data_IF_987864121819
#
_entry.id   IF_987864121819
#
_cell.length_a   1.000
_cell.length_b   1.000
_cell.length_c   1.000
_cell.angle_alpha   90.00
_cell.angle_beta   90.00
_cell.angle_gamma   90.00
#
_symmetry.space_group_name_H-M   'P 1'
#
loop_
_entity.id
_entity.type
_entity.pdbx_description
1 polymer ?
#
# COMPACT_ATOMS: atom_id res chain seq x y z
N UNK A 1 37.10 -10.17 23.99
CA UNK A 1 36.15 -9.14 23.16
C UNK A 1 35.42 -10.37 23.01
N UNK A 2 33.46 -10.07 23.46
CA UNK A 2 32.44 -10.66 22.89
C UNK A 2 31.39 -9.87 22.51
N UNK A 3 31.45 -10.49 21.14
CA UNK A 3 30.81 -9.59 20.33
C UNK A 3 28.57 -8.90 20.59
N UNK A 4 28.38 -8.77 20.95
CA UNK A 4 27.27 -7.91 21.01
C UNK A 4 25.90 -8.53 20.75
N UNK A 5 24.60 -8.45 21.06
CA UNK A 5 23.41 -8.56 21.40
C UNK A 5 22.73 -9.33 20.76
N UNK A 6 22.20 -10.46 20.90
CA UNK A 6 21.17 -10.88 19.91
C UNK A 6 20.22 -10.03 19.22
N UNK A 7 19.72 -9.30 18.59
CA UNK A 7 18.81 -8.52 17.54
C UNK A 7 17.65 -9.52 17.81
N UNK A 8 16.89 -9.03 18.85
CA UNK A 8 15.41 -8.92 18.76
C UNK A 8 14.45 -9.25 17.38
N UNK A 9 14.37 -9.88 16.64
CA UNK A 9 14.04 -10.23 14.98
C UNK A 9 12.88 -9.70 15.19
N UNK A 10 11.94 -9.38 16.25
CA UNK A 10 10.74 -9.21 15.92
C UNK A 10 9.61 -10.14 15.66
N UNK A 11 8.48 -10.10 15.63
CA UNK A 11 7.66 -11.18 15.66
C UNK A 11 7.55 -11.74 14.30
N UNK A 12 7.27 -13.15 14.06
CA UNK A 12 7.64 -13.60 12.09
C UNK A 12 6.20 -13.23 11.55
N UNK A 13 6.42 -12.90 10.53
CA UNK A 13 5.47 -12.62 9.14
C UNK A 13 5.85 -13.77 8.53
N UNK A 14 4.44 -14.16 8.52
CA UNK A 14 3.94 -15.85 7.48
C UNK A 14 3.65 -15.51 5.80
N UNK A 15 3.09 -14.44 5.93
CA UNK A 15 2.40 -13.65 4.43
C UNK A 15 3.35 -12.56 4.16
N UNK A 16 3.21 -12.58 2.64
CA UNK A 16 3.76 -11.30 1.77
C UNK A 16 2.67 -10.95 1.04
N UNK A 17 2.34 -9.97 1.05
CA UNK A 17 1.25 -9.10 -0.13
C UNK A 17 1.76 -8.77 -1.05
N UNK A 18 1.34 -8.19 -2.39
CA UNK A 18 2.41 -7.63 -3.61
C UNK A 18 1.20 -6.60 -4.44
N UNK A 19 1.32 -5.78 -4.99
CA UNK A 19 0.42 -4.67 -5.51
C UNK A 19 0.86 -3.62 -5.78
N UNK A 20 -0.33 -2.51 -6.05
CA UNK A 20 0.59 -1.04 -6.17
C UNK A 20 0.21 -0.19 -5.22
N UNK A 21 1.23 0.10 -4.60
CA UNK A 21 1.21 1.22 -3.70
C UNK A 21 1.37 2.39 -4.00
N UNK A 22 0.66 3.09 -3.27
CA UNK A 22 0.62 4.95 -3.80
C UNK A 22 1.11 5.87 -2.09
N UNK A 23 0.91 6.92 -2.23
CA UNK A 23 1.46 7.58 -0.65
C UNK A 23 -0.15 7.58 -0.26
N UNK A 24 -0.02 7.83 1.22
CA UNK A 24 -1.32 8.66 1.52
C UNK A 24 -1.31 9.85 1.20
N UNK A 25 -0.51 10.28 1.35
CA UNK A 25 -0.97 11.70 0.67
C UNK A 25 -1.42 12.21 -0.61
N UNK A 26 -0.96 11.17 -1.60
CA UNK A 26 -1.68 11.61 -3.13
C UNK A 26 -2.78 10.57 -3.06
N UNK A 27 -3.51 9.86 -2.27
CA UNK A 27 -4.55 9.19 -2.26
C UNK A 27 -5.62 10.44 -1.34
N UNK A 28 -5.15 11.07 -0.08
CA UNK A 28 -6.02 12.53 0.10
C UNK A 28 -6.02 13.24 -1.15
N UNK A 29 -5.04 13.54 -1.49
CA UNK A 29 -5.44 14.77 -2.73
C UNK A 29 -6.27 14.24 -3.47
N UNK A 30 -6.23 13.03 -3.92
CA UNK A 30 -7.26 12.06 -5.22
C UNK A 30 -8.97 12.58 -4.22
N UNK A 31 -8.62 11.70 -3.33
CA UNK A 31 -9.69 11.88 -2.67
C UNK A 31 -10.64 13.34 -2.81
N UNK A 32 -9.92 14.49 -2.14
CA UNK A 32 -10.44 15.64 -2.40
C UNK A 32 -10.98 16.03 -3.56
N UNK A 33 -9.80 15.95 -4.70
CA UNK A 33 -10.67 16.04 -6.30
C UNK A 33 -11.87 15.60 -6.35
N UNK A 34 -12.03 14.31 -5.94
CA UNK A 34 -13.06 13.38 -5.85
C UNK A 34 -14.52 14.14 -5.38
N UNK A 35 -14.43 14.93 -4.37
CA UNK A 35 -15.22 15.61 -3.45
C UNK A 35 -15.44 17.20 -4.27
N UNK A 36 -14.51 17.76 -5.40
CA UNK A 36 -15.11 18.85 -5.76
C UNK A 36 -14.08 20.30 -4.16
N UNK A 37 -13.32 19.51 -3.32
CA UNK A 37 -12.47 20.52 -2.52
C UNK A 37 -11.03 20.77 -2.91
N UNK A 38 -10.45 21.89 -3.27
CA UNK A 38 -9.26 21.57 -3.62
C UNK A 38 -7.79 22.01 -2.50
N UNK A 39 -9.00 22.26 -1.14
CA UNK A 39 -7.77 22.52 -0.05
C UNK A 39 -8.61 21.79 1.59
N UNK A 40 -8.45 20.62 1.46
CA UNK A 40 -8.58 20.70 2.99
C UNK A 40 -7.22 19.86 3.62
N UNK A 41 -6.90 20.75 5.09
CA UNK A 41 -6.07 20.24 6.38
C UNK A 41 -6.03 18.74 5.86
N UNK A 42 -4.67 18.53 6.41
CA UNK A 42 -4.14 16.92 6.82
C UNK A 42 -4.98 16.58 7.91
N UNK A 43 -5.13 17.54 9.12
CA UNK A 43 -5.92 17.11 10.37
C UNK A 43 -7.54 16.45 10.14
N UNK A 44 -8.21 17.36 9.09
CA UNK A 44 -9.06 17.22 8.56
C UNK A 44 -9.54 15.78 8.02
N UNK A 45 -8.10 16.02 6.62
CA UNK A 45 -8.34 14.73 5.84
C UNK A 45 -8.38 13.44 6.43
N UNK A 46 -7.50 12.70 7.10
CA UNK A 46 -7.15 11.78 8.03
C UNK A 46 -8.70 11.30 8.80
N UNK A 47 -9.39 12.26 9.37
CA UNK A 47 -10.62 12.32 9.68
C UNK A 47 -11.90 11.89 9.05
N UNK A 48 -11.57 12.50 7.48
CA UNK A 48 -12.38 12.64 6.56
C UNK A 48 -13.43 11.06 6.28
N UNK A 49 -14.47 11.40 6.45
CA UNK A 49 -15.52 10.35 6.47
C UNK A 49 -15.35 9.71 4.88
N UNK A 50 -14.94 10.84 3.73
CA UNK A 50 -14.80 10.69 1.87
C UNK A 50 -13.64 10.07 1.96
N UNK A 51 -13.02 9.73 2.46
CA UNK A 51 -11.02 8.89 2.45
C UNK A 51 -11.85 7.81 2.53
N UNK A 52 -12.61 7.72 3.63
CA UNK A 52 -12.97 6.04 4.16
C UNK A 52 -14.11 5.65 3.08
N UNK A 53 -15.17 6.44 2.80
CA UNK A 53 -16.40 5.88 1.70
C UNK A 53 -15.07 5.67 0.31
N UNK A 54 -14.16 6.62 0.03
CA UNK A 54 -13.45 6.21 -1.29
C UNK A 54 -12.75 5.06 -1.11
N UNK A 55 -12.84 4.69 -0.04
CA UNK A 55 -11.53 3.27 0.36
C UNK A 55 -12.89 2.54 0.32
N UNK A 56 -13.63 2.49 0.68
CA UNK A 56 -15.18 1.28 1.07
C UNK A 56 -15.78 1.18 -0.37
N UNK A 57 -15.64 2.18 -1.33
CA UNK A 57 -15.90 2.34 -2.66
C UNK A 57 -15.25 1.88 -3.65
N UNK A 58 -14.02 1.86 -3.39
CA UNK A 58 -12.67 0.75 -3.96
C UNK A 58 -13.39 -0.94 -3.79
N UNK A 59 -13.41 -0.65 -2.45
CA UNK A 59 -13.69 -2.55 -1.96
C UNK A 59 -15.02 -2.78 -2.43
N UNK A 60 -16.06 -2.18 -2.19
CA UNK A 60 -16.92 -2.14 -3.11
C UNK A 60 -18.26 -3.38 -4.52
N UNK A 61 -16.99 -1.83 -5.23
CA UNK A 61 -17.33 -1.80 -6.38
C UNK A 61 -16.30 -2.31 -7.57
N UNK A 62 -14.98 -2.19 -6.79
CA UNK A 62 -14.14 -2.96 -7.78
C UNK A 62 -13.38 -4.40 -7.45
N UNK A 63 -13.85 -4.43 -6.00
CA UNK A 63 -13.72 -5.99 -5.55
C UNK A 63 -11.95 -5.73 -5.12
N UNK A 64 -11.55 -4.78 -4.75
CA UNK A 64 -10.22 -4.45 -4.40
C UNK A 64 -9.62 -4.31 -2.80
N UNK A 65 -8.55 -5.57 -2.95
CA UNK A 65 -8.09 -5.58 -1.24
C UNK A 65 -7.60 -4.18 -1.04
N UNK A 66 -7.54 -4.06 0.26
CA UNK A 66 -6.68 -2.22 0.30
C UNK A 66 -6.26 -2.60 1.86
N UNK A 67 -4.65 -2.26 1.77
CA UNK A 67 -4.05 -1.66 2.98
C UNK A 67 -3.09 -1.23 2.57
N UNK A 68 -2.47 -0.44 4.01
CA UNK A 68 -1.28 0.34 4.64
C UNK A 68 -0.13 -0.34 4.39
N UNK A 69 0.61 -0.07 4.28
CA UNK A 69 2.26 -0.39 4.04
C UNK A 69 3.08 0.49 4.13
N UNK A 70 4.59 0.20 4.55
CA UNK A 70 5.87 0.99 4.41
C UNK A 70 6.65 0.69 5.97
N UNK A 71 7.85 0.86 5.79
CA UNK A 71 8.47 0.66 7.00
C UNK A 71 8.83 1.40 7.76
N UNK A 72 8.51 2.66 7.75
CA UNK A 72 8.36 3.74 8.36
C UNK A 72 6.40 4.41 8.30
N UNK A 73 6.21 4.06 9.67
CA UNK A 73 4.71 5.12 9.76
C UNK A 73 3.27 4.97 8.40
N UNK A 74 3.37 3.35 8.08
CA UNK A 74 2.60 3.27 6.97
C UNK A 74 2.38 3.84 5.83
N UNK A 75 3.49 4.59 5.52
CA UNK A 75 3.03 5.97 4.71
C UNK A 75 2.66 5.88 2.87
N UNK A 76 2.16 4.26 2.66
CA UNK A 76 1.75 3.64 1.54
C UNK A 76 0.20 3.40 1.80
N UNK A 77 -0.59 3.40 0.63
CA UNK A 77 -1.95 2.44 0.72
C UNK A 77 -1.60 1.64 -0.53
N UNK A 78 -1.47 0.11 -0.51
CA UNK A 78 -1.77 -0.64 -1.46
C UNK A 78 -2.92 -1.15 -1.66
N UNK A 79 -3.45 -1.00 -3.13
CA UNK A 79 -4.06 -1.99 -3.67
C UNK A 79 -3.66 -3.60 -4.00
N UNK A 80 -3.97 -4.46 -3.28
CA UNK A 80 -3.03 -5.97 -3.26
C UNK A 80 -3.91 -6.66 -4.19
N UNK A 81 -3.11 -7.49 -5.01
CA UNK A 81 -3.14 -8.24 -6.20
C UNK A 81 -2.79 -9.38 -5.72
N UNK A 82 -1.57 -9.46 -5.10
CA UNK A 82 -0.56 -10.61 -4.74
C UNK A 82 -1.03 -11.16 -3.32
N UNK A 83 -0.80 -12.39 -3.36
CA UNK A 83 -0.62 -13.15 -1.49
C UNK A 83 0.52 -14.31 -1.47
N UNK A 84 1.31 -14.44 -0.69
CA UNK A 84 2.13 -15.41 -0.98
C UNK A 84 2.90 -15.99 0.32
N UNK A 85 3.99 -16.84 0.35
CA UNK A 85 4.12 -17.29 1.74
C UNK A 85 5.11 -16.61 2.03
N UNK A 86 5.76 -15.94 2.82
CA UNK A 86 7.14 -15.11 3.61
C UNK A 86 7.66 -16.23 4.33
N UNK A 87 9.18 -16.75 3.39
CA UNK A 87 9.39 -17.32 4.08
C UNK A 87 11.13 -16.68 4.60
N UNK A 88 11.18 -17.32 6.18
CA UNK A 88 12.38 -16.81 6.51
C UNK A 88 12.32 -15.07 7.30
N UNK A 89 10.78 -14.50 7.04
CA UNK A 89 10.75 -13.43 7.39
C UNK A 89 10.38 -13.21 8.39
N UNK A 90 10.64 -11.43 9.31
CA UNK A 90 9.93 -11.04 10.24
C UNK A 90 9.79 -9.88 9.82
N UNK A 91 9.25 -9.12 11.47
CA UNK A 91 8.36 -7.53 11.04
C UNK A 91 9.51 -6.58 10.80
N UNK A 92 10.83 -6.72 11.30
CA UNK A 92 12.03 -6.08 10.97
C UNK A 92 12.76 -6.47 9.43
N UNK A 93 12.36 -7.51 8.65
CA UNK A 93 13.24 -8.09 7.55
C UNK A 93 12.87 -6.57 6.54
N UNK A 94 13.75 -5.90 6.15
CA UNK A 94 14.12 -5.14 5.47
C UNK A 94 13.35 -5.34 4.01
N UNK A 95 12.52 -4.77 3.33
CA UNK A 95 11.79 -4.60 2.23
C UNK A 95 12.99 -5.02 0.91
N UNK A 96 13.83 -4.84 0.95
CA UNK A 96 14.92 -5.31 -0.11
C UNK A 96 15.12 -6.44 0.11
N UNK A 97 15.10 -7.80 1.03
CA UNK A 97 15.00 -8.72 1.68
C UNK A 97 13.74 -9.69 1.20
N UNK A 98 12.78 -9.00 1.17
CA UNK A 98 11.97 -9.97 1.04
C UNK A 98 11.63 -10.03 -0.42
N UNK A 99 11.37 -11.62 -0.79
CA UNK A 99 11.22 -12.21 -2.18
C UNK A 99 9.78 -11.29 -2.75
N UNK A 100 10.40 -10.28 -3.90
CA UNK A 100 9.22 -9.97 -4.60
C UNK A 100 8.52 -10.77 -5.31
N UNK A 101 7.20 -10.33 -5.26
CA UNK A 101 6.24 -10.36 -6.59
C UNK A 101 6.82 -9.98 -7.80
N UNK A 102 5.95 -10.65 -8.99
CA UNK A 102 6.52 -9.94 -10.68
C UNK A 102 5.20 -9.62 -10.93
N UNK A 103 4.53 -8.39 -11.43
CA UNK A 103 3.54 -8.24 -12.09
C UNK A 103 2.96 -9.01 -13.26
N UNK A 104 1.75 -9.48 -13.25
CA UNK A 104 1.11 -10.55 -14.16
C UNK A 104 -0.23 -10.03 -14.79
N UNK A 105 -0.63 -10.43 -15.71
CA UNK A 105 -1.68 -10.48 -16.29
C UNK A 105 -3.19 -9.67 -15.37
N UNK A 106 -3.09 -10.70 -13.96
CA UNK A 106 -4.64 -10.24 -13.00
C UNK A 106 -3.89 -8.81 -12.98
N UNK A 107 -2.62 -7.95 -13.07
CA UNK A 107 -2.60 -6.78 -12.31
C UNK A 107 -3.23 -5.71 -13.41
N UNK A 108 -3.56 -6.18 -14.19
CA UNK A 108 -3.74 -5.11 -16.01
C UNK A 108 -5.53 -4.40 -15.47
N UNK A 109 -6.23 -4.87 -14.27
CA UNK A 109 -7.16 -4.71 -13.93
C UNK A 109 -7.20 -3.08 -12.94
N UNK A 110 -6.44 -3.39 -12.24
CA UNK A 110 -5.81 -2.13 -11.06
C UNK A 110 -4.89 -1.13 -12.15
N UNK A 111 -4.33 -1.31 -13.70
CA UNK A 111 -3.46 -0.45 -13.85
C UNK A 111 -4.73 0.13 -14.57
N UNK A 112 -5.42 -0.44 -15.21
CA UNK A 112 -6.08 0.44 -16.38
C UNK A 112 -7.56 1.05 -15.47
N UNK A 113 -7.63 0.28 -14.30
CA UNK A 113 -8.14 1.66 -12.77
C UNK A 113 -7.81 3.24 -12.69
N UNK A 114 -6.59 2.57 -12.43
CA UNK A 114 -5.68 3.69 -11.77
C UNK A 114 -5.42 4.53 -12.86
N UNK A 115 -5.16 4.26 -14.07
CA UNK A 115 -5.31 5.40 -15.39
C UNK A 115 -6.36 6.13 -15.47
N UNK A 116 -7.69 5.62 -15.29
CA UNK A 116 -8.93 5.32 -15.36
C UNK A 116 -9.40 7.01 -14.19
N UNK A 117 -8.56 6.74 -13.10
CA UNK A 117 -8.52 8.20 -12.36
C UNK A 117 -7.61 8.94 -12.01
N UNK A 118 -6.46 8.95 -13.01
CA UNK A 118 -5.71 9.78 -13.41
C UNK A 118 -4.29 9.36 -13.01
N UNK A 119 -4.18 8.30 -11.87
CA UNK A 119 -3.03 8.25 -11.56
C UNK A 119 -1.94 7.13 -13.52
N UNK A 120 -1.63 8.54 -13.51
CA UNK A 120 -0.55 8.44 -15.35
C UNK A 120 0.56 8.22 -14.95
N UNK A 121 1.03 8.50 -13.64
CA UNK A 121 3.01 8.74 -14.10
C UNK A 121 2.67 7.56 -13.45
N UNK A 122 4.34 6.76 -13.47
CA UNK A 122 5.02 5.66 -12.49
C UNK A 122 5.42 6.41 -11.13
N UNK A 123 5.85 8.22 -11.01
CA UNK A 123 5.83 8.10 -9.84
C UNK A 123 4.60 8.45 -8.69
N UNK A 124 3.43 7.87 -9.42
CA UNK A 124 2.11 8.22 -8.85
C UNK A 124 2.18 6.95 -7.74
N UNK A 125 2.42 6.13 -8.52
CA UNK A 125 2.11 4.16 -8.14
C UNK A 125 3.08 3.29 -8.38
N UNK A 126 3.92 2.60 -7.57
CA UNK A 126 4.97 1.45 -7.86
C UNK A 126 4.15 0.33 -7.35
N UNK A 127 4.20 -0.81 -8.03
CA UNK A 127 4.38 -2.23 -7.61
C UNK A 127 5.23 -2.35 -6.85
N UNK A 128 5.10 -3.18 -5.76
CA UNK A 128 5.70 -3.28 -4.38
C UNK A 128 5.23 -4.64 -3.60
N UNK A 129 6.26 -5.27 -2.82
CA UNK A 129 5.72 -6.46 -2.16
C UNK A 129 6.74 -5.87 -0.45
N UNK A 130 5.25 -5.96 0.12
CA UNK A 130 5.62 -5.84 1.84
C UNK A 130 4.93 -7.16 2.83
N UNK A 131 5.65 -7.07 3.73
CA UNK A 131 5.20 -8.28 4.96
C UNK A 131 3.79 -8.26 5.27
N UNK A 132 2.95 -9.09 5.48
CA UNK A 132 1.30 -8.13 6.44
C UNK A 132 1.13 -9.20 7.29
#
# INVERSE_FOLDING_TARGET
>A
MLSKPSETKGERRRERIGGYAMSHALVEQWALRLLGEDEMSREDATASVDIVNFILDMKKNYDFKIRSVGEVSCVHCMIVTHRGEAKNAFVTTPASEIEQFVPNDADKKVLDFLEEQGFVEKRDFNFETWLN
#
